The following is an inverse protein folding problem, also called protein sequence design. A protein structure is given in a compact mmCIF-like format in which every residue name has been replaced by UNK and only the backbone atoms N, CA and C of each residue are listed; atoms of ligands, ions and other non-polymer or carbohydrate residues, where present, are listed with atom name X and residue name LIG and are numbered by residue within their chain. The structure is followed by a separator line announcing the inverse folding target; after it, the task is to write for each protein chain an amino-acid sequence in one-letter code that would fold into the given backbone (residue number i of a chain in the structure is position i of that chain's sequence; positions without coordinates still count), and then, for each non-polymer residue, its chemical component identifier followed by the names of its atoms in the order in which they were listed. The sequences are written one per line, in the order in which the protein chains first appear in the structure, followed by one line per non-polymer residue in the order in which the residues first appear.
data_IF_998352165306
#
_entry.id   IF_998352165306
#
_cell.length_a   1.000
_cell.length_b   1.000
_cell.length_c   1.000
_cell.angle_alpha   90.00
_cell.angle_beta   90.00
_cell.angle_gamma   90.00
#
_symmetry.space_group_name_H-M   'P 1'
#
loop_
_entity.id
_entity.type
_entity.pdbx_description
1 polymer ?
#
# COMPACT_ATOMS: atom_id res chain seq x y z
N UNK A 1 3.80 -22.37 8.65
CA UNK A 1 3.33 -21.04 8.12
C UNK A 1 3.00 -19.79 8.76
N UNK A 2 3.10 -20.15 10.21
CA UNK A 2 2.62 -19.10 11.30
C UNK A 2 4.07 -18.44 11.50
N UNK A 3 5.43 -19.11 11.56
CA UNK A 3 6.40 -19.19 11.75
C UNK A 3 6.76 -17.93 10.90
N UNK A 4 6.93 -18.28 9.68
CA UNK A 4 7.38 -16.88 8.91
C UNK A 4 6.61 -15.55 9.02
N UNK A 5 4.95 -15.43 9.61
CA UNK A 5 4.57 -14.38 9.42
C UNK A 5 4.73 -13.20 10.33
N UNK A 6 5.01 -14.20 11.69
CA UNK A 6 5.42 -13.13 12.87
C UNK A 6 6.84 -12.20 12.22
N UNK A 7 7.66 -13.43 11.83
CA UNK A 7 9.28 -13.05 11.39
C UNK A 7 8.94 -11.62 10.54
N UNK A 8 7.80 -11.68 9.73
CA UNK A 8 7.76 -10.73 8.25
C UNK A 8 6.90 -9.66 9.31
N UNK A 9 6.68 -9.58 10.22
CA UNK A 9 5.67 -8.33 10.51
C UNK A 9 7.03 -7.84 11.27
N UNK A 10 7.88 -8.40 12.40
CA UNK A 10 8.42 -7.58 13.24
C UNK A 10 10.27 -6.76 12.16
N UNK A 11 10.29 -7.79 10.93
CA UNK A 11 11.18 -7.37 10.03
C UNK A 11 10.75 -6.03 9.42
N UNK A 12 9.19 -5.70 8.96
CA UNK A 12 8.68 -4.74 8.41
C UNK A 12 8.75 -3.48 10.31
N UNK A 13 8.50 -3.97 10.80
CA UNK A 13 8.28 -2.92 11.74
C UNK A 13 9.91 -2.30 12.22
N UNK A 14 10.45 -2.84 12.09
CA UNK A 14 12.01 -2.93 12.12
C UNK A 14 12.89 -2.23 10.99
N UNK A 15 12.20 -2.52 10.04
CA UNK A 15 12.71 -1.28 8.66
C UNK A 15 11.57 -0.06 8.84
N UNK A 16 10.74 0.37 9.69
CA UNK A 16 10.35 0.91 9.44
C UNK A 16 10.39 1.97 10.60
N UNK A 17 10.80 1.18 11.73
CA UNK A 17 11.71 1.92 12.95
C UNK A 17 13.33 2.92 12.83
N UNK A 18 13.96 1.68 12.16
CA UNK A 18 15.37 2.14 11.28
C UNK A 18 14.77 3.11 10.55
N UNK A 19 14.31 3.01 9.50
CA UNK A 19 13.65 4.28 8.26
C UNK A 19 13.51 5.23 8.91
N UNK A 20 12.79 5.47 9.92
CA UNK A 20 12.47 6.46 10.79
C UNK A 20 13.53 6.95 11.64
N UNK A 21 14.16 6.58 12.26
CA UNK A 21 15.64 6.75 12.78
C UNK A 21 16.39 7.52 12.11
N UNK A 22 17.16 6.77 11.27
CA UNK A 22 17.74 7.34 9.91
C UNK A 22 17.02 8.88 9.45
N UNK A 23 16.36 8.77 9.28
CA UNK A 23 15.76 10.39 8.81
C UNK A 23 15.84 11.51 9.88
N UNK A 24 15.51 10.61 11.31
CA UNK A 24 15.71 12.16 12.27
C UNK A 24 17.00 12.34 12.57
N UNK A 25 18.30 11.42 12.60
CA UNK A 25 19.40 11.29 12.76
C UNK A 25 20.41 11.93 11.26
N UNK A 26 19.91 11.44 10.03
CA UNK A 26 21.04 12.02 9.67
C UNK A 26 20.34 13.26 8.22
N UNK A 27 19.07 13.53 8.78
CA UNK A 27 18.25 14.67 7.81
C UNK A 27 18.16 14.29 6.57
N UNK A 28 18.49 13.11 5.72
CA UNK A 28 18.63 12.65 4.53
C UNK A 28 17.30 13.87 3.45
N UNK A 29 16.28 13.59 4.62
CA UNK A 29 15.70 14.43 3.57
C UNK A 29 15.39 16.11 3.90
N UNK A 30 15.80 16.24 4.40
CA UNK A 30 16.65 18.24 4.58
C UNK A 30 16.89 18.53 3.54
N UNK A 31 18.30 18.01 2.87
CA UNK A 31 18.65 18.87 1.93
C UNK A 31 18.68 18.68 0.15
N UNK A 32 17.43 18.14 -0.29
CA UNK A 32 17.25 18.55 -1.47
C UNK A 32 16.20 18.50 -2.14
N UNK A 33 15.99 20.20 -2.09
CA UNK A 33 14.57 20.58 -3.51
C UNK A 33 14.87 19.64 -4.28
N UNK A 34 13.90 19.40 -4.82
CA UNK A 34 13.81 19.10 -6.55
C UNK A 34 14.15 17.39 -7.02
N UNK A 35 13.76 16.25 -5.84
CA UNK A 35 13.56 15.04 -6.10
C UNK A 35 12.43 14.70 -5.70
N UNK A 36 11.34 15.41 -5.75
CA UNK A 36 9.61 15.21 -5.70
C UNK A 36 9.34 13.76 -6.17
N UNK A 37 9.93 12.86 -5.16
CA UNK A 37 8.96 11.65 -5.68
C UNK A 37 7.73 11.31 -4.54
N UNK A 38 7.09 12.62 -4.41
CA UNK A 38 5.47 12.87 -3.25
C UNK A 38 5.21 11.01 -3.49
N UNK A 39 4.77 10.67 -2.61
CA UNK A 39 4.19 9.12 -1.99
C UNK A 39 3.07 9.13 -3.81
N UNK A 40 2.55 10.17 -3.66
CA UNK A 40 1.37 10.73 -4.65
C UNK A 40 1.94 9.62 -6.17
N UNK A 41 3.51 9.91 -6.62
CA UNK A 41 3.51 9.24 -7.45
C UNK A 41 3.73 7.97 -7.98
N UNK A 42 4.24 7.77 -6.68
CA UNK A 42 4.59 6.17 -6.04
C UNK A 42 3.51 5.48 -5.99
N UNK A 43 2.07 6.12 -5.70
CA UNK A 43 0.39 5.44 -5.25
C UNK A 43 -0.19 5.59 -6.69
N UNK A 44 -0.05 6.44 -7.40
CA UNK A 44 -0.27 6.44 -8.24
C UNK A 44 0.07 5.45 -9.99
N UNK A 45 1.44 5.34 -9.63
CA UNK A 45 2.20 3.65 -10.27
C UNK A 45 1.79 3.02 -10.28
N UNK A 46 1.62 2.69 -9.37
CA UNK A 46 0.74 1.16 -8.37
C UNK A 46 -0.34 0.97 -9.10
N UNK A 47 -1.36 2.02 -8.64
CA UNK A 47 -2.72 1.97 -9.27
C UNK A 47 -2.79 1.93 -10.58
N UNK A 48 -2.20 2.98 -11.73
CA UNK A 48 -1.56 2.23 -13.23
C UNK A 48 -1.44 0.63 -13.48
N UNK A 49 -0.51 0.45 -12.90
CA UNK A 49 0.80 -0.97 -13.15
C UNK A 49 -0.73 -2.19 -12.77
N UNK A 50 -1.56 -2.00 -11.64
CA UNK A 50 -2.50 -3.26 -11.11
C UNK A 50 -3.89 -2.94 -12.07
N UNK A 51 -4.03 -1.24 -12.51
CA UNK A 51 -4.70 -1.65 -13.79
C UNK A 51 -4.96 -1.95 -15.38
N UNK A 52 -3.62 -1.75 -15.66
CA UNK A 52 -2.92 -2.12 -16.85
C UNK A 52 -3.33 -3.57 -16.97
N UNK A 53 -2.28 -4.32 -15.45
CA UNK A 53 -2.14 -5.58 -15.68
C UNK A 53 -3.44 -6.33 -15.42
N UNK A 54 -4.40 -5.44 -14.77
CA UNK A 54 -6.33 -6.27 -14.78
C UNK A 54 -6.58 -6.07 -16.77
N UNK A 55 -6.26 -5.68 -17.56
CA UNK A 55 -6.58 -5.88 -18.99
C UNK A 55 -5.82 -7.10 -19.63
N UNK A 56 -4.61 -7.65 -19.24
CA UNK A 56 -3.80 -8.67 -19.58
C UNK A 56 -4.44 -9.68 -18.47
N UNK A 57 -4.68 -9.75 -17.31
CA UNK A 57 -5.01 -10.77 -16.16
C UNK A 57 -6.79 -10.35 -15.38
N UNK A 58 -7.37 -11.05 -16.10
CA UNK A 58 -9.00 -10.57 -14.99
C UNK A 58 -8.98 -10.58 -14.25
N UNK A 59 -8.38 -11.49 -13.55
CA UNK A 59 -8.40 -11.75 -11.91
C UNK A 59 -7.17 -10.90 -11.28
N UNK A 60 -6.43 -10.07 -12.28
CA UNK A 60 -5.90 -8.86 -11.68
C UNK A 60 -4.60 -9.73 -10.94
N UNK A 61 -3.34 -8.30 -10.94
CA UNK A 61 -1.90 -9.31 -10.08
C UNK A 61 -2.08 -9.92 -8.97
N UNK A 62 -3.00 -9.24 -7.90
CA UNK A 62 -2.82 -10.17 -6.59
C UNK A 62 -3.01 -12.25 -7.03
N UNK A 63 -3.75 -12.21 -8.09
CA UNK A 63 -4.36 -13.55 -7.94
C UNK A 63 -3.31 -14.25 -8.86
N UNK A 64 -1.91 -13.55 -9.67
CA UNK A 64 -0.95 -14.20 -10.17
C UNK A 64 0.14 -14.91 -9.43
N UNK A 65 0.33 -14.22 -7.57
CA UNK A 65 0.94 -14.74 -7.05
C UNK A 65 0.29 -15.19 -6.06
N UNK A 66 -1.26 -14.83 -5.82
CA UNK A 66 -1.76 -16.04 -4.75
C UNK A 66 -2.18 -16.88 -5.12
N UNK A 67 -3.25 -16.96 -6.16
CA UNK A 67 -4.38 -17.24 -6.75
C UNK A 67 -3.97 -19.01 -6.51
N UNK A 68 -2.68 -19.15 -7.19
CA UNK A 68 -2.61 -20.81 -7.15
C UNK A 68 -2.61 -21.44 -5.73
N UNK A 69 -2.65 -20.80 -4.63
CA UNK A 69 -2.62 -21.35 -3.23
C UNK A 69 -3.55 -21.31 -2.72
N UNK A 70 -4.82 -20.36 -3.33
CA UNK A 70 -5.93 -19.56 -2.69
C UNK A 70 -6.95 -20.14 -3.87
N UNK A 71 -7.16 -21.66 -3.97
CA UNK A 71 -8.10 -21.76 -4.78
C UNK A 71 -9.66 -20.88 -4.63
N UNK A 72 -9.52 -19.86 -4.78
CA UNK A 72 -10.73 -19.52 -4.80
C UNK A 72 -11.19 -18.44 -6.06
N UNK A 73 -12.54 -18.53 -6.51
CA UNK A 73 -13.47 -17.96 -7.73
C UNK A 73 -13.11 -16.20 -8.01
N UNK A 74 -12.64 -16.69 -9.02
CA UNK A 74 -11.91 -15.93 -10.01
C UNK A 74 -12.43 -14.47 -9.79
N UNK A 75 -14.41 -14.44 -9.32
CA UNK A 75 -14.83 -12.92 -9.36
C UNK A 75 -13.85 -12.04 -8.25
N UNK A 76 -14.07 -13.11 -7.17
CA UNK A 76 -13.34 -12.80 -5.97
C UNK A 76 -12.15 -11.96 -6.14
N UNK A 77 -11.12 -12.22 -6.93
CA UNK A 77 -10.27 -11.22 -6.85
C UNK A 77 -9.83 -10.53 -7.92
N UNK A 78 -11.53 -10.09 -8.71
CA UNK A 78 -11.30 -9.50 -9.73
C UNK A 78 -12.11 -8.11 -8.90
N UNK A 79 -12.72 -8.58 -7.59
CA UNK A 79 -13.25 -7.46 -6.40
C UNK A 79 -12.20 -6.96 -5.83
N UNK A 80 -11.21 -7.85 -5.40
CA UNK A 80 -10.53 -7.19 -4.38
C UNK A 80 -9.15 -6.61 -5.25
N UNK A 81 -8.88 -7.47 -6.31
CA UNK A 81 -8.22 -5.75 -7.37
C UNK A 81 -8.62 -4.41 -7.54
N UNK A 82 -9.85 -4.65 -8.16
CA UNK A 82 -10.72 -3.27 -8.02
C UNK A 82 -10.74 -2.11 -6.72
N UNK A 83 -10.78 -3.41 -5.66
CA UNK A 83 -10.73 -2.48 -4.21
C UNK A 83 -9.22 -1.93 -3.67
N UNK A 84 -7.88 -2.74 -4.40
CA UNK A 84 -6.84 -2.27 -4.34
C UNK A 84 -6.44 -1.11 -5.28
N UNK A 85 -6.69 -1.17 -6.40
CA UNK A 85 -6.86 0.12 -7.05
C UNK A 85 -7.58 1.24 -6.89
N UNK A 86 -8.58 1.62 -6.09
CA UNK A 86 -9.29 2.38 -5.41
C UNK A 86 -8.73 2.69 -4.41
N UNK A 87 -7.92 1.87 -3.67
CA UNK A 87 -7.12 2.25 -2.53
C UNK A 87 -5.99 2.83 -2.82
N UNK A 88 -5.42 2.48 -3.66
CA UNK A 88 -4.13 3.42 -3.41
C UNK A 88 -3.95 4.37 -5.00
N UNK A 89 -5.47 4.81 -5.39
CA UNK A 89 -5.83 5.96 -5.85
C UNK A 89 -6.43 6.99 -5.15
N UNK A 90 -6.91 6.42 -3.75
CA UNK A 90 -7.14 7.40 -2.88
C UNK A 90 -6.43 7.60 -1.74
N UNK A 91 -5.33 7.01 -1.95
CA UNK A 91 -4.07 7.32 -0.58
C UNK A 91 -2.98 8.33 -1.73
N UNK A 92 -2.96 8.54 -2.63
CA UNK A 92 -2.44 9.82 -3.94
C UNK A 92 -2.93 11.13 -3.85
N UNK A 93 -4.85 10.95 -3.41
CA UNK A 93 -5.25 11.90 -3.23
C UNK A 93 -5.15 12.06 -1.76
N UNK A 94 -5.16 11.12 -1.16
CA UNK A 94 -4.99 12.05 0.65
C UNK A 94 -3.63 12.22 0.70
N UNK A 95 -2.37 11.63 0.06
CA UNK A 95 -0.97 12.58 0.07
C UNK A 95 -1.20 13.69 -0.58
N UNK A 96 -1.76 14.23 -1.42
CA UNK A 96 -1.89 15.46 -1.87
C UNK A 96 -2.52 16.56 -0.50
N UNK A 97 -3.44 15.83 -0.41
CA UNK A 97 -4.49 16.93 0.38
C UNK A 97 -3.65 17.10 1.67
N UNK A 98 -3.23 16.43 2.20
CA UNK A 98 -2.46 16.15 3.60
C UNK A 98 -0.60 17.21 3.34
N UNK A 99 -0.24 17.07 1.88
CA UNK A 99 0.54 18.05 1.87
C UNK A 99 0.23 19.41 1.68
N UNK A 100 -1.13 19.19 1.22
CA UNK A 100 -1.19 20.99 1.00
C UNK A 100 -2.10 21.75 2.51
N UNK A 101 -2.95 20.55 3.26
CA UNK A 101 -3.52 21.57 4.59
C UNK A 101 -2.58 21.42 5.57
N UNK A 102 -1.84 20.51 5.84
CA UNK A 102 -1.46 19.89 7.30
C UNK A 102 0.01 20.22 7.38
N UNK A 103 1.00 21.50 6.48
CA UNK A 103 2.14 21.94 6.67
C UNK A 103 3.22 20.63 6.77
N UNK A 104 4.34 21.30 6.57
CA UNK A 104 5.52 19.87 6.53
C UNK A 104 5.99 19.01 7.17
N UNK A 105 5.96 18.97 8.85
CA UNK A 105 5.90 18.62 9.74
C UNK A 105 4.42 17.27 9.89
N UNK A 106 3.79 17.86 10.00
CA UNK A 106 2.70 16.55 10.07
C UNK A 106 2.71 16.06 8.34
N UNK A 107 3.35 16.52 7.38
CA UNK A 107 3.46 15.69 6.31
C UNK A 107 4.06 14.49 6.20
N UNK A 108 5.43 15.09 6.31
CA UNK A 108 6.41 14.35 7.23
C UNK A 108 6.57 12.56 7.81
N UNK A 109 5.33 13.00 9.22
CA UNK A 109 4.88 12.22 10.39
C UNK A 109 4.08 11.37 9.18
N UNK A 110 2.92 11.99 8.54
CA UNK A 110 1.76 11.21 8.06
C UNK A 110 2.42 10.53 6.43
N UNK A 111 3.30 10.58 6.00
CA UNK A 111 3.81 9.82 4.79
C UNK A 111 4.69 9.04 5.63
N UNK A 112 5.16 8.60 6.28
CA UNK A 112 6.25 7.35 7.20
C UNK A 112 5.15 6.93 8.39
N UNK A 113 4.27 7.26 8.76
CA UNK A 113 3.64 6.14 9.81
C UNK A 113 1.61 6.02 9.06
N UNK A 114 0.89 7.87 8.70
CA UNK A 114 0.17 7.14 8.28
C UNK A 114 -0.24 6.22 7.10
N UNK A 115 0.44 6.31 6.31
CA UNK A 115 0.63 6.17 4.59
C UNK A 115 0.60 4.21 5.43
N UNK A 116 1.84 3.95 5.62
CA UNK A 116 2.33 2.56 6.20
C UNK A 116 1.32 2.24 7.01
N UNK A 117 0.68 2.71 7.76
CA UNK A 117 -0.79 1.80 8.45
C UNK A 117 -1.86 1.60 7.71
N UNK A 118 -2.06 2.45 6.61
CA UNK A 118 -2.74 2.24 5.72
C UNK A 118 -2.69 0.84 5.16
N UNK A 119 -1.43 1.25 4.39
CA UNK A 119 -1.13 -0.19 3.56
C UNK A 119 -0.96 -1.09 4.05
N UNK A 120 -1.36 -1.50 5.54
CA UNK A 120 -0.93 -2.65 6.56
C UNK A 120 -2.69 -3.07 6.44
N UNK A 121 -3.54 -2.57 7.32
CA UNK A 121 -4.71 -2.51 7.61
C UNK A 121 -5.43 -3.12 6.34
N UNK A 122 -5.50 -2.06 4.98
CA UNK A 122 -6.74 -2.00 4.68
C UNK A 122 -6.26 -3.10 3.43
N UNK A 123 -5.52 -3.80 3.14
CA UNK A 123 -5.33 -4.72 2.35
C UNK A 123 -6.11 -6.07 3.12
N UNK A 124 -5.99 -6.07 4.24
CA UNK A 124 -5.76 -7.14 5.54
C UNK A 124 -7.37 -6.90 5.78
N UNK A 125 -7.95 -5.86 5.62
CA UNK A 125 -9.58 -5.53 5.78
C UNK A 125 -9.88 -6.18 4.60
N UNK A 126 -9.53 -5.57 3.42
CA UNK A 126 -10.45 -5.96 2.48
C UNK A 126 -10.47 -7.39 1.91
N UNK A 127 -8.95 -7.67 2.16
CA UNK A 127 -8.98 -9.59 1.76
C UNK A 127 -9.89 -10.11 2.42
N UNK A 128 -9.96 -9.99 3.80
CA UNK A 128 -11.18 -10.61 4.74
C UNK A 128 -12.66 -10.26 4.10
N UNK A 129 -12.93 -8.89 3.82
CA UNK A 129 -14.33 -8.84 3.16
C UNK A 129 -14.92 -9.42 2.18
N UNK A 130 -13.81 -9.26 0.67
CA UNK A 130 -13.89 -9.85 -0.05
C UNK A 130 -14.60 -11.48 -0.34
N UNK A 131 -13.24 -12.03 0.66
CA UNK A 131 -13.86 -13.45 0.91
C UNK A 131 -14.99 -13.90 1.36
N UNK A 132 -15.53 -13.31 2.69
CA UNK A 132 -16.74 -12.94 3.38
C UNK A 132 -17.57 -13.12 2.32
N UNK A 133 -17.54 -12.27 1.19
CA UNK A 133 -18.96 -11.76 0.33
C UNK A 133 -18.76 -12.88 -0.36
N UNK A 134 -18.17 -13.93 -0.55
CA UNK A 134 -17.99 -14.94 -1.78
C UNK A 134 -18.71 -16.74 -0.68
N UNK A 135 -18.82 -16.11 0.72
CA UNK A 135 -19.33 -17.44 0.60
C UNK A 135 -20.59 -17.33 1.39
N UNK A 136 -21.51 -16.36 0.98
CA UNK A 136 -23.15 -15.75 1.00
C UNK A 136 -23.30 -16.07 -0.31
#
# INVERSE_FOLDING_TARGET
MWGIYWRYLVSLVLVLILSATLDYQFGLLDGTEYLSFKPTIVWVSIAIVLSLFALIQSKGLPYVFLGYRLSINGNVWKKFNTILISFFIALSILNYVVYMVAGLEFWKIYKLFGQTSLLIIFPLFSAWYVVRQSKT
#
